data_IF_559699498309
#
_entry.id   IF_559699498309
#
_cell.length_a   1.000
_cell.length_b   1.000
_cell.length_c   1.000
_cell.angle_alpha   90.00
_cell.angle_beta   90.00
_cell.angle_gamma   90.00
#
_symmetry.space_group_name_H-M   'P 1'
#
loop_
_entity.id
_entity.type
_entity.pdbx_description
1 polymer ?
#
# COMPACT_ATOMS: atom_id res chain seq x y z
N UNK A 1 -0.81 -23.53 2.21
CA UNK A 1 -0.92 -22.23 1.98
C UNK A 1 0.19 -21.62 1.07
N UNK A 2 0.10 -21.98 -0.41
CA UNK A 2 0.96 -22.10 -1.56
C UNK A 2 0.61 -20.95 -1.88
N UNK A 3 1.71 -20.20 -1.49
CA UNK A 3 2.16 -18.45 -1.49
C UNK A 3 2.83 -18.05 -3.22
N UNK A 4 1.69 -17.31 -4.38
CA UNK A 4 1.88 -17.70 -5.44
C UNK A 4 2.54 -15.93 -5.89
N UNK A 5 3.72 -15.70 -5.29
CA UNK A 5 4.13 -14.42 -5.78
C UNK A 5 5.89 -14.20 -6.23
N UNK A 6 6.62 -14.03 -6.85
CA UNK A 6 8.07 -14.32 -7.90
C UNK A 6 9.03 -13.55 -7.42
N UNK A 7 9.94 -13.47 -6.36
CA UNK A 7 10.84 -13.21 -6.15
C UNK A 7 11.03 -11.46 -6.45
N UNK A 8 11.06 -10.44 -5.32
CA UNK A 8 11.67 -9.68 -5.72
C UNK A 8 12.60 -9.94 -4.35
N UNK A 9 13.99 -9.09 -4.60
CA UNK A 9 15.14 -9.50 -4.37
C UNK A 9 15.16 -9.70 -2.64
N UNK A 10 16.16 -10.32 -2.13
CA UNK A 10 16.41 -10.95 -0.59
C UNK A 10 17.17 -9.93 0.08
N UNK A 11 16.69 -8.27 0.85
CA UNK A 11 17.36 -8.33 2.04
C UNK A 11 16.77 -8.64 3.07
N UNK A 12 17.08 -9.03 4.56
CA UNK A 12 16.50 -9.60 5.22
C UNK A 12 15.18 -8.74 5.84
N UNK A 13 14.10 -8.78 5.19
CA UNK A 13 13.10 -7.68 4.90
C UNK A 13 11.99 -8.34 4.59
N UNK A 14 10.41 -8.71 4.95
CA UNK A 14 9.07 -9.09 4.68
C UNK A 14 8.57 -7.73 3.81
N UNK A 15 7.97 -8.63 2.55
CA UNK A 15 7.63 -7.95 1.55
C UNK A 15 5.66 -8.34 1.41
N UNK A 16 5.11 -6.87 2.05
CA UNK A 16 3.97 -7.26 1.65
C UNK A 16 2.45 -6.54 0.64
N UNK A 17 2.03 -7.68 0.53
CA UNK A 17 1.15 -6.91 -1.39
C UNK A 17 0.01 -6.72 -0.54
N UNK A 18 -0.62 -6.16 -1.20
CA UNK A 18 -2.32 -6.11 -1.42
C UNK A 18 -3.15 -5.89 -2.18
N UNK A 19 -4.28 -6.13 -2.37
CA UNK A 19 -5.24 -5.31 -3.06
C UNK A 19 -5.84 -4.64 -3.08
N UNK A 20 -5.89 -3.60 -3.36
CA UNK A 20 -7.10 -1.87 -3.31
C UNK A 20 -8.20 -2.76 -3.86
N UNK A 21 -9.17 -2.14 -3.06
CA UNK A 21 -10.30 -2.53 -3.56
C UNK A 21 -11.19 -2.06 -4.61
N UNK A 22 -11.33 -3.00 -5.19
CA UNK A 22 -11.90 -3.47 -6.43
C UNK A 22 -11.41 -4.17 -7.45
N UNK A 23 -9.93 -4.25 -6.94
CA UNK A 23 -8.89 -4.87 -7.34
C UNK A 23 -8.56 -6.40 -7.07
N UNK A 24 -8.02 -7.59 -7.57
CA UNK A 24 -7.73 -8.84 -7.42
C UNK A 24 -9.04 -9.66 -6.53
N UNK A 25 -8.29 -9.82 -5.29
CA UNK A 25 -9.12 -10.24 -3.98
C UNK A 25 -9.89 -9.61 -3.25
N UNK A 26 -9.78 -8.36 -3.89
CA UNK A 26 -10.54 -7.49 -2.47
C UNK A 26 -11.79 -6.94 -2.77
N UNK A 27 -12.54 -6.96 -2.00
CA UNK A 27 -13.95 -6.32 -2.45
C UNK A 27 -14.25 -5.17 -2.84
N UNK A 28 -15.27 -5.08 -3.73
CA UNK A 28 -15.71 -3.77 -4.18
C UNK A 28 -16.62 -2.83 -3.25
N UNK A 29 -16.06 -1.82 -3.17
CA UNK A 29 -16.99 -1.07 -2.76
C UNK A 29 -18.42 -0.61 -3.08
N UNK A 30 -19.13 -0.79 -1.80
CA UNK A 30 -20.38 -0.78 -2.01
C UNK A 30 -21.12 0.09 -2.68
N UNK A 31 -20.51 1.40 -1.83
CA UNK A 31 -20.95 3.05 -1.83
C UNK A 31 -20.07 4.08 -3.27
N UNK A 32 -19.46 3.03 -3.79
CA UNK A 32 -18.77 3.87 -4.95
C UNK A 32 -17.46 4.82 -4.34
N UNK A 33 -17.01 4.52 -3.14
CA UNK A 33 -15.36 5.04 -2.25
C UNK A 33 -14.20 4.56 -3.15
N UNK A 34 -14.11 4.89 -4.01
CA UNK A 34 -13.17 4.55 -4.81
C UNK A 34 -11.87 6.09 -5.17
N UNK A 35 -12.13 7.07 -4.47
CA UNK A 35 -11.56 8.25 -4.33
C UNK A 35 -10.21 8.34 -4.03
N UNK A 36 -8.85 8.66 -4.56
CA UNK A 36 -7.58 8.64 -4.44
C UNK A 36 -7.28 8.43 -2.76
N UNK A 37 -8.42 9.41 -1.86
CA UNK A 37 -8.01 9.47 -0.56
C UNK A 37 -8.53 8.10 0.34
N UNK A 38 -9.85 7.07 -0.79
CA UNK A 38 -10.19 6.31 0.14
C UNK A 38 -9.42 4.99 0.06
N UNK A 39 -8.55 5.00 -1.25
CA UNK A 39 -7.58 4.05 -1.06
C UNK A 39 -6.15 4.25 -0.57
N UNK A 40 -5.69 5.29 -0.17
CA UNK A 40 -4.86 5.90 0.77
C UNK A 40 -5.01 5.49 2.22
N UNK A 41 -6.37 5.57 2.58
CA UNK A 41 -7.28 5.29 3.82
C UNK A 41 -6.60 3.65 3.78
N UNK A 42 -7.03 2.72 2.96
CA UNK A 42 -7.32 1.26 3.30
C UNK A 42 -5.52 0.88 3.61
N UNK A 43 -4.67 1.65 3.00
CA UNK A 43 -2.99 1.77 2.89
C UNK A 43 -2.58 2.27 4.52
N UNK A 44 -2.96 3.13 4.97
CA UNK A 44 -2.83 3.62 6.13
C UNK A 44 -3.59 2.80 7.22
N UNK A 45 -4.94 2.15 7.35
CA UNK A 45 -5.65 1.28 8.18
C UNK A 45 -4.63 -0.31 8.17
N UNK A 46 -3.91 -0.44 6.83
CA UNK A 46 -2.80 -1.91 7.24
C UNK A 46 -1.67 -1.61 7.92
N UNK A 47 -0.99 -0.27 7.86
CA UNK A 47 -0.10 0.18 8.33
C UNK A 47 -0.02 -0.17 9.64
N UNK A 48 -1.29 1.22 10.12
CA UNK A 48 -1.95 0.94 11.35
C UNK A 48 -2.13 -0.23 12.24
N UNK A 49 -2.85 -1.33 11.26
CA UNK A 49 -2.99 -2.44 11.88
C UNK A 49 -1.83 -3.63 12.23
N UNK A 50 -1.35 -3.33 11.22
CA UNK A 50 -0.05 -4.31 11.23
C UNK A 50 1.47 -3.65 12.78
N UNK A 51 1.32 -2.39 12.37
CA UNK A 51 1.93 -1.73 13.16
C UNK A 51 3.42 -2.12 12.76
N UNK A 52 3.47 -1.45 11.92
CA UNK A 52 5.13 -1.23 10.89
C UNK A 52 5.01 -0.13 10.44
N UNK A 53 6.61 0.05 9.82
CA UNK A 53 6.57 1.01 9.38
C UNK A 53 7.12 0.73 7.62
N UNK A 54 6.87 0.77 6.60
CA UNK A 54 7.07 0.17 5.20
C UNK A 54 7.58 1.20 4.50
N UNK A 55 8.62 0.52 3.67
CA UNK A 55 8.94 1.29 2.09
C UNK A 55 7.54 1.14 1.76
N UNK A 56 6.84 2.22 0.57
CA UNK A 56 6.30 2.22 0.27
C UNK A 56 6.31 1.79 -0.95
N UNK A 57 6.19 0.82 -2.29
CA UNK A 57 6.46 0.74 -3.29
C UNK A 57 5.35 0.44 -4.55
N UNK A 58 4.40 1.78 -5.19
CA UNK A 58 3.29 1.22 -6.23
C UNK A 58 4.22 2.32 -7.39
N UNK A 59 3.25 1.79 -8.68
CA UNK A 59 3.06 2.01 -9.96
C UNK A 59 1.63 2.65 -10.14
N UNK A 60 2.10 3.64 -11.73
CA UNK A 60 -0.03 3.90 -11.59
C UNK A 60 -0.27 4.33 -10.56
N UNK A 61 -1.82 3.86 -10.15
CA UNK A 61 -2.56 3.80 -9.33
C UNK A 61 -1.94 3.60 -7.68
N UNK A 62 -1.15 2.92 -7.66
CA UNK A 62 -0.18 2.66 -6.33
C UNK A 62 0.32 3.64 -5.85
N UNK A 63 1.49 4.15 -7.06
CA UNK A 63 1.99 5.39 -6.89
C UNK A 63 1.75 6.71 -6.40
N UNK A 64 0.13 7.00 -6.94
CA UNK A 64 -0.40 7.67 -6.74
C UNK A 64 -0.98 7.79 -5.62
N UNK A 65 -1.01 6.70 -4.66
CA UNK A 65 -1.82 6.24 -3.47
C UNK A 65 -0.50 6.45 -2.55
N UNK A 66 0.16 6.27 -3.09
CA UNK A 66 1.40 6.71 -1.87
C UNK A 66 1.82 7.56 -1.98
N UNK A 67 1.52 8.66 -3.09
CA UNK A 67 2.24 10.08 -2.87
C UNK A 67 0.53 10.70 -2.00
N UNK A 68 -0.16 10.54 -2.31
CA UNK A 68 -1.39 10.78 -1.38
C UNK A 68 -1.38 10.20 -0.11
N UNK A 69 -0.90 8.87 0.37
CA UNK A 69 -0.40 8.88 1.56
C UNK A 69 0.52 9.69 2.53
N UNK A 70 1.50 9.90 1.78
CA UNK A 70 2.49 10.77 2.83
C UNK A 70 1.90 11.75 2.60
N UNK A 71 1.45 12.91 1.69
CA UNK A 71 0.54 13.91 1.85
C UNK A 71 -0.38 13.82 3.52
N UNK A 72 -0.66 12.94 3.61
CA UNK A 72 -1.30 12.52 5.13
C UNK A 72 -0.91 12.25 6.14
N UNK A 73 -0.06 11.94 5.99
CA UNK A 73 0.90 11.35 7.21
C UNK A 73 1.99 12.65 7.21
N UNK A 74 1.91 13.76 8.33
CA UNK A 74 3.08 14.71 8.40
C UNK A 74 4.36 14.24 8.17
N UNK A 75 5.08 15.32 6.97
CA UNK A 75 6.19 15.12 5.96
C UNK A 75 7.47 14.96 6.95
N UNK A 76 7.77 13.24 6.49
CA UNK A 76 8.78 12.52 6.80
C UNK A 76 8.70 10.89 7.58
N UNK A 77 7.25 10.33 7.33
CA UNK A 77 7.11 9.35 8.27
C UNK A 77 7.15 7.80 7.61
N UNK A 78 7.41 8.24 6.21
CA UNK A 78 8.53 6.85 5.15
C UNK A 78 9.07 7.54 4.91
N UNK A 79 10.33 6.19 4.27
CA UNK A 79 11.27 6.18 3.43
C UNK A 79 11.07 6.10 2.08
N UNK A 80 11.08 7.19 1.72
CA UNK A 80 11.20 7.07 -0.22
C UNK A 80 12.19 6.70 -0.71
N UNK A 81 12.34 5.27 -0.52
CA UNK A 81 13.89 5.23 -1.22
C UNK A 81 13.48 4.51 -2.76
N UNK A 82 13.82 6.09 -3.41
CA UNK A 82 14.44 5.71 -4.83
C UNK A 82 15.54 5.58 -4.69
N UNK A 83 16.08 4.03 -5.32
CA UNK A 83 16.94 3.53 -5.87
C UNK A 83 17.05 2.99 -7.31
#
# INVERSE_FOLDING_TARGET
>A
MECHSRKITQVDGCAITMDLRGHGDSDWSHGGDYELSDFSEDVAFLIDTLEIQPSLVGASLGGLVGICLEGRYSSGSFSSSAR
#
